data_IF_492853142047
#
_entry.id   IF_492853142047
#
_cell.length_a   1.000
_cell.length_b   1.000
_cell.length_c   1.000
_cell.angle_alpha   90.00
_cell.angle_beta   90.00
_cell.angle_gamma   90.00
#
_symmetry.space_group_name_H-M   'P 1'
#
loop_
_entity.id
_entity.type
_entity.pdbx_description
1 polymer ?
#
# COMPACT_ATOMS: atom_id res chain seq x y z
N UNK A 1 -20.60 0.95 -8.52
CA UNK A 1 -19.16 0.98 -8.66
C UNK A 1 -18.18 0.44 -7.58
N UNK A 2 -18.09 -0.66 -8.35
CA UNK A 2 -17.00 -1.62 -7.03
C UNK A 2 -15.34 -0.86 -7.27
N UNK A 3 -14.85 -0.52 -5.92
CA UNK A 3 -13.37 -0.47 -5.93
C UNK A 3 -12.91 -1.28 -4.65
N UNK A 4 -11.84 -1.77 -4.79
CA UNK A 4 -11.25 -2.38 -3.79
C UNK A 4 -9.78 -1.85 -3.72
N UNK A 5 -9.47 -1.96 -2.39
CA UNK A 5 -7.70 -1.75 -1.80
C UNK A 5 -7.63 -3.02 -0.93
N UNK A 6 -6.27 -3.68 -1.32
CA UNK A 6 -5.27 -4.27 -0.68
C UNK A 6 -4.13 -4.02 -0.18
N UNK A 7 -3.88 -4.05 0.68
CA UNK A 7 -2.38 -3.64 1.45
C UNK A 7 -1.69 -4.91 2.12
N UNK A 8 -0.53 -5.25 2.06
CA UNK A 8 0.46 -5.96 2.89
C UNK A 8 1.55 -5.75 3.21
N UNK A 9 2.38 -5.75 4.42
CA UNK A 9 3.73 -5.33 4.43
C UNK A 9 4.49 -5.48 5.89
N UNK A 10 5.17 -5.00 6.58
CA UNK A 10 6.03 -5.08 7.42
C UNK A 10 6.21 -3.89 8.23
N UNK A 11 4.61 -3.73 9.22
CA UNK A 11 5.13 -2.44 10.15
C UNK A 11 6.26 -2.51 11.49
N UNK A 12 6.48 -3.60 11.02
CA UNK A 12 7.61 -3.49 12.45
C UNK A 12 7.45 -3.87 13.82
N UNK A 13 7.95 -3.73 14.88
CA UNK A 13 9.31 -3.27 14.97
C UNK A 13 10.56 -4.01 14.03
N UNK A 14 10.36 -5.86 14.30
CA UNK A 14 10.73 -6.62 13.62
C UNK A 14 10.75 -7.10 12.43
N UNK A 15 11.54 -7.14 11.43
CA UNK A 15 11.26 -7.97 10.14
C UNK A 15 9.89 -9.80 10.74
N UNK A 16 9.77 -10.63 10.13
CA UNK A 16 9.70 -11.92 10.19
C UNK A 16 10.73 -12.28 9.41
N UNK A 17 10.94 -13.98 9.45
CA UNK A 17 12.23 -14.56 8.78
C UNK A 17 12.35 -14.55 7.28
N UNK A 18 11.91 -13.61 6.85
CA UNK A 18 12.01 -13.70 5.20
C UNK A 18 13.02 -12.32 5.42
N UNK A 19 13.80 -11.96 6.07
CA UNK A 19 15.03 -10.89 5.85
C UNK A 19 14.64 -9.43 4.71
N UNK A 20 13.26 -9.59 4.70
CA UNK A 20 12.57 -8.32 4.20
C UNK A 20 12.36 -7.10 5.32
N UNK A 21 12.90 -5.59 4.76
CA UNK A 21 13.17 -4.74 4.92
C UNK A 21 11.92 -4.30 5.93
N UNK A 22 12.15 -3.78 7.28
CA UNK A 22 10.83 -3.15 8.18
C UNK A 22 10.41 -1.88 7.35
N UNK A 23 9.23 -1.82 6.90
CA UNK A 23 8.73 -0.36 6.01
C UNK A 23 8.54 -0.80 4.49
N UNK A 24 9.09 -2.27 4.52
CA UNK A 24 8.30 -2.34 2.87
C UNK A 24 7.04 -2.76 2.95
N UNK A 25 5.71 -2.24 1.80
CA UNK A 25 4.60 -2.64 1.98
C UNK A 25 4.28 -2.47 0.27
N UNK A 26 3.12 -3.66 -0.35
CA UNK A 26 2.92 -3.45 -1.32
C UNK A 26 1.29 -3.04 -1.50
N UNK A 27 0.91 -2.28 -1.62
CA UNK A 27 -0.64 -1.33 -2.04
C UNK A 27 -1.18 -1.92 -3.44
N UNK A 28 -2.50 -2.71 -3.27
CA UNK A 28 -2.87 -2.09 -4.92
C UNK A 28 -4.40 -1.96 -4.91
N UNK A 29 -4.33 -1.16 -5.71
CA UNK A 29 -5.92 -0.73 -6.15
C UNK A 29 -6.64 -1.59 -7.08
N UNK A 30 -7.84 -2.02 -7.19
CA UNK A 30 -8.74 -2.26 -8.19
C UNK A 30 -9.99 -1.53 -8.31
N UNK A 31 -10.33 -2.03 -9.58
CA UNK A 31 -11.67 -2.15 -10.48
C UNK A 31 -11.75 -3.07 -11.52
N UNK A 32 -13.17 -3.21 -11.58
CA UNK A 32 -13.15 -4.60 -12.85
C UNK A 32 -12.64 -4.90 -13.82
N UNK A 33 -11.95 -3.43 -14.36
CA UNK A 33 -11.05 -3.52 -15.67
C UNK A 33 -9.54 -3.61 -15.48
N UNK A 34 -9.17 -2.79 -14.06
CA UNK A 34 -7.93 -2.38 -13.86
C UNK A 34 -7.41 -2.86 -12.54
N UNK A 35 -6.33 -3.42 -12.14
CA UNK A 35 -5.53 -3.83 -10.77
C UNK A 35 -4.14 -2.82 -11.10
N UNK A 36 -3.64 -1.48 -10.37
CA UNK A 36 -2.37 -1.52 -10.30
C UNK A 36 -2.02 -1.97 -8.88
N UNK A 37 -0.81 -2.36 -8.47
CA UNK A 37 0.14 -2.84 -7.56
C UNK A 37 1.09 -2.14 -7.16
N UNK A 38 1.82 -1.22 -6.14
CA UNK A 38 2.85 -0.59 -6.03
C UNK A 38 3.81 -1.26 -4.87
N UNK A 39 4.85 -1.13 -5.22
CA UNK A 39 5.75 -1.28 -3.89
C UNK A 39 6.26 0.07 -3.38
N UNK A 40 6.58 0.20 -2.02
CA UNK A 40 6.57 1.10 -0.91
C UNK A 40 7.38 0.34 -0.01
N UNK A 41 8.78 1.71 0.28
CA UNK A 41 10.00 1.55 1.41
C UNK A 41 10.28 2.53 2.17
N UNK A 42 8.99 2.49 3.25
CA UNK A 42 9.04 3.27 3.88
C UNK A 42 10.12 3.65 5.22
N UNK A 43 11.15 2.86 5.23
CA UNK A 43 12.13 2.45 6.61
C UNK A 43 11.44 2.34 7.80
N UNK A 44 12.21 2.05 8.85
CA UNK A 44 11.87 1.83 9.59
C UNK A 44 11.57 3.11 10.52
N UNK A 45 10.79 3.45 10.35
CA UNK A 45 10.28 4.78 11.07
C UNK A 45 9.25 4.90 11.79
N UNK A 46 8.92 3.65 12.49
CA UNK A 46 8.11 3.07 13.76
C UNK A 46 6.72 2.39 12.77
N UNK A 47 6.35 1.32 13.77
CA UNK A 47 4.98 1.02 13.63
C UNK A 47 3.68 1.38 13.21
N UNK A 48 3.74 2.69 13.86
CA UNK A 48 2.19 4.07 13.54
C UNK A 48 2.55 4.37 12.65
N UNK A 49 3.91 4.99 12.32
CA UNK A 49 4.19 5.71 11.02
C UNK A 49 4.27 5.31 10.19
N UNK A 50 4.41 3.93 9.88
CA UNK A 50 4.40 3.10 8.68
C UNK A 50 3.10 2.56 8.23
N UNK A 51 1.95 2.36 8.98
CA UNK A 51 0.83 2.36 9.39
C UNK A 51 -0.26 3.21 8.21
N UNK A 52 0.09 4.24 9.23
CA UNK A 52 -0.19 6.10 8.83
C UNK A 52 0.43 6.17 7.05
N UNK A 53 1.55 5.90 6.87
CA UNK A 53 2.28 6.36 5.56
C UNK A 53 1.40 5.38 4.59
N UNK A 54 1.00 3.93 4.60
CA UNK A 54 0.44 3.04 3.93
C UNK A 54 -0.60 3.55 3.78
N UNK A 55 -1.65 4.01 4.94
CA UNK A 55 -3.03 4.22 4.66
C UNK A 55 -3.03 5.72 3.52
N UNK A 56 -2.43 6.55 3.62
CA UNK A 56 -2.20 7.79 3.19
C UNK A 56 -1.83 7.52 1.10
N UNK A 57 -0.77 6.51 1.31
CA UNK A 57 -0.56 5.91 -0.48
C UNK A 57 -1.46 5.11 -0.54
N UNK A 58 -2.63 4.01 -0.18
CA UNK A 58 -3.09 3.40 -0.39
C UNK A 58 -4.62 4.28 -0.58
N UNK A 59 -5.08 5.52 -0.33
CA UNK A 59 -6.05 6.66 -0.67
C UNK A 59 -5.39 7.18 -1.71
N UNK A 60 -4.21 7.35 -2.18
CA UNK A 60 -3.63 8.11 -3.13
C UNK A 60 -3.71 7.17 -4.58
N UNK A 61 -3.52 5.97 -3.96
CA UNK A 61 -2.90 4.84 -5.01
C UNK A 61 -4.50 4.58 -5.72
N UNK A 62 -6.10 4.24 -4.89
CA UNK A 62 -7.41 4.62 -5.26
C UNK A 62 -7.68 5.79 -6.46
N UNK A 63 -7.18 6.77 -5.73
CA UNK A 63 -7.72 8.05 -6.31
C UNK A 63 -6.64 8.18 -7.82
N UNK A 64 -5.84 8.01 -8.22
CA UNK A 64 -4.60 7.47 -9.01
C UNK A 64 -5.80 6.50 -9.96
N UNK A 65 -6.07 5.48 -9.79
CA UNK A 65 -7.07 4.42 -10.65
C UNK A 65 -8.47 5.19 -11.09
N UNK A 66 -8.83 6.14 -10.15
CA UNK A 66 -10.14 6.20 -10.43
C UNK A 66 -9.69 7.32 -11.47
N UNK A 67 -9.24 8.51 -11.17
CA UNK A 67 -8.82 9.46 -12.24
C UNK A 67 -8.70 8.31 -13.77
N UNK A 68 -7.35 7.77 -13.92
CA UNK A 68 -7.07 6.81 -14.91
C UNK A 68 -7.93 6.21 -15.70
N UNK A 69 -9.17 6.22 -14.70
CA UNK A 69 -10.49 5.75 -15.33
C UNK A 69 -11.67 6.46 -15.67
N UNK A 70 -11.32 7.82 -15.68
CA UNK A 70 -12.01 8.39 -15.77
C UNK A 70 -13.66 8.30 -14.89
N UNK A 71 -13.68 7.83 -13.65
CA UNK A 71 -15.17 6.94 -13.39
C UNK A 71 -14.97 8.19 -12.29
#
# INVERSE_FOLDING_TARGET
MQLSIAVSGIAGPNSDDSNKDVGLVFISASHSTKTICNEYNFGNIGRSQIREATLIEAITLLNNLIDYLNI
#
